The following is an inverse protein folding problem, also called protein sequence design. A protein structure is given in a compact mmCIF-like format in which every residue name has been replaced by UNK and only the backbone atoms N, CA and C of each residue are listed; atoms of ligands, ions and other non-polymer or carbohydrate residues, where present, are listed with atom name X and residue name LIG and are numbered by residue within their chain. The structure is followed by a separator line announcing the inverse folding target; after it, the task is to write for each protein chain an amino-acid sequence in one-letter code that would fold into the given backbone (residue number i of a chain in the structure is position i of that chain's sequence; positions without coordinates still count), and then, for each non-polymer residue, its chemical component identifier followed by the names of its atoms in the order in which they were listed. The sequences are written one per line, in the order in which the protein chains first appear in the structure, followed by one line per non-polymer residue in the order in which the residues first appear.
data_IF_027407130054
#
_entry.id   IF_027407130054
#
_cell.length_a   1.000
_cell.length_b   1.000
_cell.length_c   1.000
_cell.angle_alpha   90.00
_cell.angle_beta   90.00
_cell.angle_gamma   90.00
#
_symmetry.space_group_name_H-M   'P 1'
#
loop_
_entity.id
_entity.type
_entity.pdbx_description
1 polymer ?
#
# COMPACT_ATOMS: atom_id res chain seq x y z
N UNK A 1 -40.10 5.50 -0.68
CA UNK A 1 -38.71 5.12 -0.69
C UNK A 1 -37.95 5.28 0.21
N UNK A 2 -37.39 3.91 0.46
CA UNK A 2 -36.54 3.63 1.77
C UNK A 2 -35.21 3.70 0.93
N UNK A 3 -34.02 5.04 1.70
CA UNK A 3 -33.29 5.02 0.87
C UNK A 3 -31.84 4.12 1.64
N UNK A 4 -31.40 3.09 0.27
CA UNK A 4 -30.52 2.25 0.57
C UNK A 4 -30.05 2.69 1.57
N UNK A 5 -29.69 1.93 3.23
CA UNK A 5 -28.73 1.92 4.15
C UNK A 5 -27.71 1.08 2.96
N UNK A 6 -26.63 1.59 2.64
CA UNK A 6 -25.29 1.40 1.96
C UNK A 6 -24.67 0.59 3.17
N UNK A 7 -24.75 -0.55 3.50
CA UNK A 7 -24.08 -1.23 4.70
C UNK A 7 -23.16 -1.53 4.31
N UNK A 8 -22.03 -1.46 4.18
CA UNK A 8 -20.89 -1.36 3.84
C UNK A 8 -20.15 -3.16 4.77
N UNK A 9 -20.55 -3.71 3.83
CA UNK A 9 -20.15 -5.08 4.22
C UNK A 9 -18.39 -5.80 4.43
N UNK A 10 -18.05 -5.48 3.19
CA UNK A 10 -16.57 -5.44 3.32
C UNK A 10 -15.93 -4.87 2.33
N UNK A 11 -14.43 -4.74 2.47
CA UNK A 11 -13.52 -3.52 1.93
C UNK A 11 -12.24 -4.74 1.96
N UNK A 12 -11.87 -4.31 0.66
CA UNK A 12 -10.81 -4.94 0.30
C UNK A 12 -9.76 -3.45 0.40
N UNK A 13 -8.43 -3.81 0.11
CA UNK A 13 -6.95 -2.91 0.28
C UNK A 13 -6.90 -2.75 -1.34
N UNK A 14 -7.08 -1.27 -2.12
CA UNK A 14 -6.72 -1.30 -3.14
C UNK A 14 -5.88 -0.34 -3.78
N UNK A 15 -5.05 0.17 -2.64
CA UNK A 15 -3.84 1.30 -2.61
C UNK A 15 -3.47 1.66 -1.83
N UNK A 16 -2.30 2.37 -2.19
CA UNK A 16 -1.23 2.41 -1.22
C UNK A 16 -0.87 4.40 -1.01
N UNK A 17 -1.34 5.00 -0.22
CA UNK A 17 -1.25 6.38 0.09
C UNK A 17 0.47 6.85 0.52
N UNK A 18 0.89 7.86 -0.03
CA UNK A 18 2.22 8.00 -0.07
C UNK A 18 2.41 9.26 0.44
N UNK A 19 3.30 9.81 1.29
CA UNK A 19 3.00 11.13 1.27
C UNK A 19 4.47 11.80 0.25
N UNK A 20 4.08 12.73 -1.12
CA UNK A 20 4.89 13.51 -2.14
C UNK A 20 6.42 13.95 -1.23
N UNK A 21 6.15 14.59 -0.45
CA UNK A 21 6.94 15.36 0.27
C UNK A 21 8.53 14.40 0.75
N UNK A 22 8.03 13.21 1.67
CA UNK A 22 8.74 12.48 2.09
C UNK A 22 8.98 11.00 1.23
N UNK A 23 8.34 10.21 0.40
CA UNK A 23 8.13 9.09 -0.37
C UNK A 23 7.54 8.46 0.71
N UNK A 24 7.16 8.36 1.99
CA UNK A 24 6.95 7.90 2.99
C UNK A 24 5.55 6.89 2.81
N UNK A 25 5.22 5.65 2.59
CA UNK A 25 3.98 4.96 2.78
C UNK A 25 3.00 5.91 4.21
N UNK A 26 1.84 6.37 4.27
CA UNK A 26 1.24 6.62 5.20
C UNK A 26 -0.05 5.64 5.29
N UNK A 27 -0.44 5.46 4.70
CA UNK A 27 -1.95 4.58 4.91
C UNK A 27 -1.98 3.75 3.44
N UNK A 28 -3.31 3.25 3.33
CA UNK A 28 -3.94 2.59 2.54
C UNK A 28 -5.24 3.06 1.86
N UNK A 29 -5.86 2.87 0.90
CA UNK A 29 -6.87 3.13 0.39
C UNK A 29 -7.78 1.95 0.30
N UNK A 30 -8.77 1.58 0.64
CA UNK A 30 -9.98 0.42 0.28
C UNK A 30 -10.96 0.79 -0.18
N UNK A 31 -11.28 0.00 -0.91
CA UNK A 31 -12.70 0.12 -1.39
C UNK A 31 -14.02 -0.77 -1.11
N UNK A 32 -15.06 -0.51 -0.79
CA UNK A 32 -15.87 -1.11 -0.23
C UNK A 32 -16.64 -1.85 -1.47
N UNK A 33 -16.99 -2.74 -0.91
CA UNK A 33 -18.60 -3.61 -2.16
C UNK A 33 -18.94 -2.72 -2.93
N UNK A 34 -19.87 -1.85 -2.48
CA UNK A 34 -20.37 -0.56 -2.90
C UNK A 34 -20.17 -0.28 -3.76
N UNK A 35 -18.96 -0.16 -3.95
CA UNK A 35 -18.08 0.70 -4.70
C UNK A 35 -17.42 2.24 -4.38
N UNK A 36 -17.36 2.58 -2.84
CA UNK A 36 -17.48 3.55 -2.22
C UNK A 36 -15.70 3.67 -1.98
N UNK A 37 -15.02 4.65 -1.61
CA UNK A 37 -13.63 4.69 -1.11
C UNK A 37 -13.39 4.56 0.37
N UNK A 38 -12.85 4.29 1.01
CA UNK A 38 -12.37 5.19 2.05
C UNK A 38 -10.90 5.08 2.05
N UNK A 39 -10.06 6.02 2.27
CA UNK A 39 -8.57 6.11 3.14
C UNK A 39 -8.37 6.00 4.26
N UNK A 40 -7.35 5.16 5.24
CA UNK A 40 -7.12 4.68 6.41
C UNK A 40 -5.75 5.47 6.48
N UNK A 41 -5.16 5.65 7.47
CA UNK A 41 -3.71 6.60 7.89
C UNK A 41 -3.22 5.53 8.54
N UNK A 42 -2.22 5.32 8.91
CA UNK A 42 -1.38 4.95 9.72
C UNK A 42 -1.21 5.58 11.17
N UNK A 43 -1.74 5.15 12.37
CA UNK A 43 -2.08 5.98 13.48
C UNK A 43 -0.42 6.29 14.45
N UNK A 44 0.87 6.58 13.47
CA UNK A 44 1.78 7.08 14.14
C UNK A 44 3.11 6.29 14.06
N UNK A 45 2.60 4.90 14.64
CA UNK A 45 3.55 3.97 15.13
C UNK A 45 3.44 3.34 13.50
N UNK A 46 4.74 3.61 12.74
CA UNK A 46 5.22 3.43 11.48
C UNK A 46 4.60 1.61 11.17
N UNK A 47 3.87 1.17 10.30
CA UNK A 47 3.79 -0.08 10.07
C UNK A 47 5.44 -0.40 9.92
N UNK A 48 5.88 -1.25 10.18
CA UNK A 48 7.05 -1.67 9.71
C UNK A 48 6.93 -2.86 8.25
N UNK A 49 6.86 -1.79 7.44
CA UNK A 49 6.26 -2.47 6.01
C UNK A 49 7.79 -3.54 6.11
N UNK A 50 7.32 -4.72 6.29
CA UNK A 50 8.32 -5.81 5.61
C UNK A 50 8.61 -5.55 3.99
N UNK A 51 10.10 -4.48 4.16
CA UNK A 51 10.85 -4.66 3.32
C UNK A 51 11.10 -5.58 2.62
N UNK A 52 10.35 -6.32 1.54
CA UNK A 52 10.33 -7.10 0.82
C UNK A 52 11.98 -6.48 0.18
N UNK A 53 13.17 -7.10 0.42
CA UNK A 53 14.34 -7.28 0.30
C UNK A 53 14.30 -7.96 -1.02
N UNK A 54 13.40 -7.49 -2.00
CA UNK A 54 13.92 -7.66 -4.02
C UNK A 54 15.16 -6.96 -3.87
N UNK A 55 16.70 -7.49 -3.18
CA UNK A 55 17.72 -8.08 -3.18
C UNK A 55 17.66 -9.17 -4.04
N UNK A 56 17.54 -9.01 -5.50
CA UNK A 56 18.09 -9.42 -6.29
C UNK A 56 19.52 -9.50 -6.23
N UNK A 57 20.37 -10.36 -6.03
CA UNK A 57 21.98 -9.97 -5.59
C UNK A 57 22.25 -10.23 -7.55
N UNK A 58 22.36 -8.89 -8.26
CA UNK A 58 23.16 -9.14 -9.12
C UNK A 58 24.73 -9.59 -8.71
N UNK A 59 24.42 -11.09 -9.73
CA UNK A 59 25.64 -11.30 -10.04
C UNK A 59 26.69 -10.29 -10.56
N UNK A 60 27.92 -9.62 -9.94
CA UNK A 60 28.62 -8.58 -10.50
C UNK A 60 29.71 -9.84 -10.73
N UNK A 61 29.65 -10.17 -12.18
CA UNK A 61 30.74 -10.92 -12.58
C UNK A 61 31.62 -9.71 -12.85
N UNK A 62 32.88 -9.42 -11.96
CA UNK A 62 33.79 -8.81 -12.18
C UNK A 62 34.38 -9.74 -12.82
N UNK A 63 35.61 -9.38 -13.56
CA UNK A 63 36.99 -10.19 -14.00
C UNK A 63 36.82 -11.75 -15.40
N UNK A 64 37.28 -10.71 -16.15
CA UNK A 64 38.80 -11.12 -16.60
C UNK A 64 38.76 -10.03 -17.88
N UNK A 65 40.21 -9.31 -17.64
CA UNK A 65 41.21 -8.53 -18.47
C UNK A 65 41.90 -10.21 -19.18
N UNK A 66 41.42 -10.28 -20.26
CA UNK A 66 42.81 -10.55 -21.72
C UNK A 66 42.76 -9.88 -22.37
#
# INVERSE_FOLDING_TARGET
MPKLESVRTTAEAIGRITCIKTGEEIGLLYQWDNGETQAALYNGSRPKTPLCSDHSPEPDLGAKRS
#
